data_IF_985230099249
#
_entry.id   IF_985230099249
#
_cell.length_a   1.000
_cell.length_b   1.000
_cell.length_c   1.000
_cell.angle_alpha   90.00
_cell.angle_beta   90.00
_cell.angle_gamma   90.00
#
_symmetry.space_group_name_H-M   'P 1'
#
loop_
_entity.id
_entity.type
_entity.pdbx_description
1 polymer ?
#
# COMPACT_ATOMS: atom_id res chain seq x y z
N UNK A 1 23.16 1.60 8.35
CA UNK A 1 23.03 2.31 8.29
C UNK A 1 22.38 3.51 9.53
N UNK A 2 23.29 3.23 10.46
CA UNK A 2 23.32 4.47 11.50
C UNK A 2 24.07 5.56 11.60
N UNK A 3 23.87 6.89 10.88
CA UNK A 3 24.62 7.48 10.68
C UNK A 3 24.46 8.71 11.31
N UNK A 4 25.46 9.24 12.73
CA UNK A 4 24.72 10.53 13.09
C UNK A 4 24.53 11.71 12.18
N UNK A 5 23.70 12.72 12.80
CA UNK A 5 23.22 14.12 11.72
C UNK A 5 24.55 14.92 11.54
N UNK A 6 25.30 14.30 13.25
CA UNK A 6 27.13 15.58 12.85
C UNK A 6 27.71 15.28 12.12
N UNK A 7 27.11 14.01 11.37
CA UNK A 7 28.23 13.43 10.19
C UNK A 7 27.68 13.68 8.85
N UNK A 8 26.27 14.08 8.99
CA UNK A 8 25.48 14.32 7.76
C UNK A 8 24.20 13.55 6.64
N UNK A 9 24.64 12.22 8.71
CA UNK A 9 23.46 11.40 8.57
C UNK A 9 22.22 11.39 8.29
N UNK A 10 21.21 10.88 7.75
CA UNK A 10 19.99 11.11 8.05
C UNK A 10 19.67 10.17 9.34
N UNK A 11 19.78 10.24 10.24
CA UNK A 11 19.09 9.62 11.75
C UNK A 11 17.97 8.62 11.59
N UNK A 12 18.51 7.50 10.04
CA UNK A 12 16.75 7.20 9.54
C UNK A 12 16.59 6.22 10.92
N UNK A 13 15.99 5.87 11.86
CA UNK A 13 16.40 5.58 12.97
C UNK A 13 15.41 3.54 12.78
N UNK A 14 14.66 3.65 11.57
CA UNK A 14 13.90 2.17 10.80
C UNK A 14 13.62 2.20 9.69
N UNK A 15 14.74 1.79 8.99
CA UNK A 15 14.80 2.08 7.31
C UNK A 15 13.41 1.53 6.97
N UNK A 16 13.10 0.03 7.18
CA UNK A 16 11.82 -0.73 6.75
C UNK A 16 10.54 -0.14 7.07
N UNK A 17 10.37 1.09 8.04
CA UNK A 17 9.40 1.83 8.20
C UNK A 17 9.18 2.56 7.49
N UNK A 18 11.13 3.47 7.30
CA UNK A 18 10.55 4.78 6.25
C UNK A 18 10.14 4.03 5.07
N UNK A 19 10.30 3.17 4.47
CA UNK A 19 10.17 2.37 2.97
C UNK A 19 8.96 2.36 2.86
N UNK A 20 8.00 1.65 4.28
CA UNK A 20 7.07 1.32 3.91
C UNK A 20 6.18 2.59 3.64
N UNK A 21 6.54 3.82 5.00
CA UNK A 21 5.80 5.27 4.79
C UNK A 21 5.84 5.41 3.19
N UNK A 22 7.09 5.35 2.46
CA UNK A 22 7.10 5.92 1.55
C UNK A 22 5.43 5.27 0.12
N UNK A 23 5.75 3.83 0.55
CA UNK A 23 4.81 3.17 -0.45
C UNK A 23 3.29 4.05 -0.09
N UNK A 24 3.17 3.86 1.54
CA UNK A 24 1.43 4.69 1.86
C UNK A 24 1.41 6.01 0.53
N UNK A 25 2.63 6.91 0.98
CA UNK A 25 2.70 7.99 0.69
C UNK A 25 2.02 7.95 -0.92
N UNK A 26 2.86 7.07 -1.85
CA UNK A 26 2.78 6.73 -3.04
C UNK A 26 1.05 6.25 -3.12
N UNK A 27 0.60 5.26 -2.34
CA UNK A 27 -1.10 5.19 -1.98
C UNK A 27 -1.56 6.29 -1.53
N UNK A 28 -1.56 7.55 -1.37
CA UNK A 28 -2.22 8.31 -1.35
C UNK A 28 -2.05 9.20 -2.69
N UNK A 29 -0.48 9.44 -3.06
CA UNK A 29 -1.07 9.71 -4.41
C UNK A 29 -1.84 9.46 -5.39
N UNK A 30 -1.94 7.81 -5.48
CA UNK A 30 -2.27 6.59 -6.42
C UNK A 30 -3.99 7.41 -6.67
N UNK A 31 -4.42 7.67 -4.97
CA UNK A 31 -5.93 7.28 -4.79
C UNK A 31 -6.08 8.86 -5.24
N UNK A 32 -5.25 9.90 -4.49
CA UNK A 32 -5.89 11.57 -4.00
C UNK A 32 -5.00 12.49 -5.03
N UNK A 33 -4.03 12.01 -5.73
CA UNK A 33 -3.11 13.17 -6.31
C UNK A 33 -4.27 13.13 -8.15
N UNK A 34 -3.23 13.48 -8.99
CA UNK A 34 -3.54 14.02 -9.87
C UNK A 34 -4.30 12.82 -11.04
N UNK A 35 -5.55 13.19 -11.65
CA UNK A 35 -6.22 11.97 -12.40
C UNK A 35 -5.42 11.88 -14.16
N UNK A 36 -5.28 10.49 -14.51
CA UNK A 36 -4.41 10.58 -16.24
C UNK A 36 -3.57 10.24 -16.22
N UNK A 37 -2.22 10.14 -15.02
CA UNK A 37 -0.94 9.58 -14.76
C UNK A 37 -0.55 8.23 -15.67
N UNK A 38 0.02 8.25 -16.23
CA UNK A 38 0.56 6.95 -16.89
C UNK A 38 0.48 5.76 -15.66
N UNK A 39 1.59 6.20 -14.73
CA UNK A 39 1.91 5.19 -13.43
C UNK A 39 0.69 4.93 -12.66
N UNK A 40 -0.59 5.51 -12.74
CA UNK A 40 -1.87 5.05 -12.08
C UNK A 40 -2.85 4.30 -13.00
N UNK A 41 -3.01 4.94 -14.05
CA UNK A 41 -3.09 3.92 -15.04
C UNK A 41 -2.85 2.44 -15.67
N UNK A 42 -1.44 2.46 -15.17
CA UNK A 42 -0.68 1.15 -15.50
C UNK A 42 -1.32 0.41 -14.19
N UNK A 43 -1.34 0.81 -12.63
CA UNK A 43 -1.67 0.15 -11.96
C UNK A 43 -3.18 -0.11 -12.00
N UNK A 44 -3.87 0.31 -12.33
CA UNK A 44 -5.41 0.25 -12.78
C UNK A 44 -5.67 -1.11 -13.45
N UNK A 45 -4.76 -1.05 -14.66
CA UNK A 45 -4.77 -2.11 -15.97
C UNK A 45 -4.14 -3.30 -15.09
N UNK A 46 -3.32 -3.45 -14.44
CA UNK A 46 -2.43 -4.27 -13.60
C UNK A 46 -3.51 -4.99 -12.62
N UNK A 47 -4.13 -4.76 -12.06
CA UNK A 47 -5.01 -4.48 -10.73
C UNK A 47 -6.76 -5.13 -11.52
N UNK A 48 -6.83 -4.84 -12.49
CA UNK A 48 -8.06 -5.06 -13.15
C UNK A 48 -9.09 -5.94 -12.62
N UNK A 49 -8.19 -7.35 -12.87
CA UNK A 49 -8.83 -8.80 -12.63
C UNK A 49 -9.25 -8.76 -10.84
N UNK A 50 -8.84 -7.45 -10.10
CA UNK A 50 -9.12 -7.64 -8.94
C UNK A 50 -9.69 -6.50 -8.76
N UNK A 51 -10.34 -5.62 -9.01
CA UNK A 51 -11.18 -4.45 -9.09
C UNK A 51 -10.37 -3.60 -9.24
N UNK A 52 -9.13 -3.41 -9.23
CA UNK A 52 -8.67 -1.87 -9.74
C UNK A 52 -8.24 -1.50 -8.51
N UNK A 53 -8.71 -0.60 -7.65
CA UNK A 53 -8.30 0.67 -6.62
C UNK A 53 -8.94 0.16 -5.92
N UNK A 54 -10.50 -0.21 -5.82
CA UNK A 54 -11.07 -0.78 -4.89
C UNK A 54 -10.71 -1.82 -4.10
N UNK A 55 -9.33 -2.49 -4.12
CA UNK A 55 -8.86 -3.83 -3.62
C UNK A 55 -8.53 -3.01 -2.44
N UNK A 56 -8.23 -1.25 -2.29
CA UNK A 56 -7.73 -0.97 -0.77
C UNK A 56 -8.91 -0.48 0.01
N UNK A 57 -10.38 -1.34 -0.25
CA UNK A 57 -11.39 -0.44 0.46
C UNK A 57 -11.21 -1.80 1.43
N UNK A 58 -11.08 -3.21 0.24
CA UNK A 58 -11.16 -4.47 0.85
C UNK A 58 -10.49 -5.30 2.38
N UNK A 59 -10.84 -6.22 2.48
CA UNK A 59 -10.15 -7.07 3.84
C UNK A 59 -9.37 -8.14 2.95
N UNK A 60 -8.48 -7.84 2.35
CA UNK A 60 -7.22 -8.82 1.85
C UNK A 60 -6.11 -9.08 1.97
N UNK A 61 -5.50 -10.36 1.50
CA UNK A 61 -4.38 -10.91 2.04
C UNK A 61 -3.64 -10.84 0.19
N UNK A 62 -2.66 -10.39 0.43
CA UNK A 62 -1.70 -10.40 -0.71
C UNK A 62 -1.51 -11.89 -0.98
N UNK A 63 -0.91 -12.35 0.20
CA UNK A 63 -0.23 -13.62 0.03
C UNK A 63 -1.36 -15.16 -0.40
N UNK A 64 -2.80 -14.55 -0.85
CA UNK A 64 -3.88 -15.54 -1.73
C UNK A 64 -4.02 -14.93 -2.69
N UNK A 65 -3.62 -13.57 -3.65
CA UNK A 65 -3.65 -13.41 -4.38
C UNK A 65 -2.57 -13.74 -5.48
N UNK A 66 -3.53 -14.23 -6.72
CA UNK A 66 -2.40 -14.48 -7.83
C UNK A 66 -2.23 -13.36 -8.49
N UNK A 67 -1.30 -12.44 -7.74
CA UNK A 67 -0.90 -10.88 -8.67
C UNK A 67 -0.03 -11.30 -9.95
N UNK A 68 0.27 -10.92 -11.11
CA UNK A 68 1.46 -10.76 -11.80
C UNK A 68 1.19 -9.35 -11.83
N UNK A 69 2.06 -8.28 -11.00
CA UNK A 69 2.22 -7.03 -10.88
C UNK A 69 3.08 -6.38 -10.98
N UNK A 70 4.25 -5.14 -11.27
CA UNK A 70 5.42 -4.65 -10.70
C UNK A 70 5.76 -5.07 -8.96
N UNK A 71 6.82 -5.21 -8.95
CA UNK A 71 6.94 -5.45 -7.48
C UNK A 71 6.89 -3.98 -6.54
N UNK A 72 6.94 -2.64 -7.69
CA UNK A 72 6.68 -1.89 -6.79
C UNK A 72 5.50 -1.95 -6.36
N UNK A 73 3.76 -1.92 -7.14
CA UNK A 73 2.76 -1.92 -6.63
C UNK A 73 2.39 -2.94 -5.64
N UNK A 74 3.30 -4.21 -5.62
CA UNK A 74 3.32 -5.26 -4.79
C UNK A 74 3.39 -4.99 -3.02
N UNK A 75 4.40 -3.77 -3.22
CA UNK A 75 4.97 -3.36 -2.32
C UNK A 75 3.66 -2.52 -1.76
N UNK A 76 2.90 -1.58 -2.59
CA UNK A 76 2.01 -0.47 -1.67
C UNK A 76 0.98 -1.61 -0.93
N UNK A 77 0.56 -2.63 -1.76
CA UNK A 77 -0.34 -3.30 -1.35
C UNK A 77 -0.01 -4.14 -0.11
N UNK A 78 1.08 -4.37 0.39
CA UNK A 78 1.62 -4.83 1.55
C UNK A 78 1.68 -4.17 2.94
N UNK A 79 2.31 -2.93 2.25
CA UNK A 79 2.36 -2.11 3.20
C UNK A 79 0.96 -1.23 3.89
N UNK A 80 -0.10 -1.18 3.08
CA UNK A 80 -1.43 -1.12 3.26
C UNK A 80 -2.25 -2.49 3.73
N UNK A 81 -2.11 -3.62 3.43
CA UNK A 81 -2.20 -5.04 4.37
C UNK A 81 -1.71 -4.71 5.77
N UNK A 82 -0.82 -4.30 6.56
CA UNK A 82 0.29 -4.26 7.57
C UNK A 82 -0.48 -3.54 8.53
N UNK A 83 -1.23 -2.24 8.22
CA UNK A 83 -1.80 -1.12 9.13
C UNK A 83 -3.45 -1.51 9.00
N UNK A 84 -3.48 -3.23 8.38
CA UNK A 84 -5.44 -2.84 8.62
C UNK A 84 -5.80 -3.18 10.29
N UNK A 85 -5.14 -3.54 11.42
CA UNK A 85 -5.80 -3.05 12.81
C UNK A 85 -5.64 -1.78 12.63
N UNK A 86 -5.40 -0.99 11.86
CA UNK A 86 -6.29 0.42 12.24
C UNK A 86 -7.00 1.00 11.41
N UNK A 87 -7.29 0.16 9.97
CA UNK A 87 -8.33 0.41 9.53
C UNK A 87 -9.60 -0.69 10.04
N UNK A 88 -9.63 -1.66 10.86
CA UNK A 88 -10.13 -2.24 11.27
C UNK A 88 -10.09 -2.18 13.21
N UNK A 89 -10.30 -1.38 13.77
CA UNK A 89 -10.06 -1.59 15.02
C UNK A 89 -11.29 -2.81 15.76
N UNK A 90 -10.66 -3.67 16.54
CA UNK A 90 -11.63 -4.73 17.28
C UNK A 90 -13.28 -4.23 17.57
N UNK A 91 -14.01 -2.79 17.38
CA UNK A 91 -15.34 -2.49 17.07
C UNK A 91 -15.90 -3.79 16.34
N UNK A 92 -16.88 -4.07 16.97
CA UNK A 92 -17.46 -5.37 16.95
C UNK A 92 -18.90 -5.29 15.85
N UNK A 93 -18.55 -3.81 14.68
CA UNK A 93 -19.46 -3.46 14.27
C UNK A 93 -19.36 -2.43 12.52
N UNK A 94 -18.08 -3.41 11.94
CA UNK A 94 -17.73 -2.99 10.93
C UNK A 94 -17.76 -3.92 10.09
N UNK A 95 -18.48 -3.99 8.97
CA UNK A 95 -18.66 -4.48 7.73
C UNK A 95 -17.92 -4.68 6.72
N UNK A 96 -16.55 -5.45 7.05
CA UNK A 96 -15.37 -5.68 5.83
C UNK A 96 -16.02 -5.94 4.63
N UNK A 97 -15.87 -4.95 3.28
CA UNK A 97 -15.78 -5.22 1.94
C UNK A 97 -14.68 -7.04 1.80
N UNK A 98 -15.51 -8.04 1.90
CA UNK A 98 -14.49 -9.08 1.87
C UNK A 98 -14.22 -9.14 0.18
N UNK A 99 -13.15 -9.06 0.06
CA UNK A 99 -12.22 -9.55 -1.23
C UNK A 99 -12.83 -11.53 -1.40
N UNK A 100 -13.43 -11.75 -2.35
CA UNK A 100 -13.44 -12.78 -3.06
C UNK A 100 -13.66 -13.20 -4.57
N UNK A 101 -12.73 -13.55 -4.96
CA UNK A 101 -12.27 -13.67 -6.61
C UNK A 101 -11.73 -15.42 -6.36
#
# INVERSE_FOLDING_TARGET
MYQNYDDGGIRMTNYTLFVKTQRIMWLKRLIYGGKNISWKLYFDYCCESIGGRLVFLCDYEVSTMNLKIPHFYLEMLRAWQEIRKCRFPDIESLNPIIFNN
#
